data_IF_329233736137
#
_entry.id   IF_329233736137
#
_cell.length_a   1.000
_cell.length_b   1.000
_cell.length_c   1.000
_cell.angle_alpha   90.00
_cell.angle_beta   90.00
_cell.angle_gamma   90.00
#
_symmetry.space_group_name_H-M   'P 1'
#
loop_
_entity.id
_entity.type
_entity.pdbx_description
1 polymer ?
#
# COMPACT_ATOMS: atom_id res chain seq x y z
N UNK A 1 -13.98 -19.56 -22.30
CA UNK A 1 -15.25 -20.47 -21.43
C UNK A 1 -14.66 -20.44 -19.92
N UNK A 2 -14.58 -19.75 -19.07
CA UNK A 2 -14.08 -19.01 -17.66
C UNK A 2 -14.09 -19.99 -16.80
N UNK A 3 -13.20 -20.79 -16.25
CA UNK A 3 -13.22 -21.87 -15.00
C UNK A 3 -13.74 -21.48 -13.96
N UNK A 4 -15.22 -22.23 -14.20
CA UNK A 4 -16.80 -21.93 -12.91
C UNK A 4 -15.89 -22.27 -11.64
N UNK A 5 -14.89 -23.21 -11.65
CA UNK A 5 -14.97 -24.23 -10.54
C UNK A 5 -14.01 -22.94 -9.03
N UNK A 6 -13.32 -22.37 -9.42
CA UNK A 6 -12.89 -21.18 -8.45
C UNK A 6 -13.90 -20.10 -8.16
N UNK A 7 -15.34 -20.02 -9.30
CA UNK A 7 -15.72 -18.51 -8.59
C UNK A 7 -17.08 -19.43 -8.35
N UNK A 8 -16.91 -21.00 -8.19
CA UNK A 8 -18.00 -21.46 -7.04
C UNK A 8 -17.59 -21.06 -5.73
N UNK A 9 -15.88 -21.33 -5.26
CA UNK A 9 -15.67 -21.81 -3.86
C UNK A 9 -15.78 -20.19 -3.52
N UNK A 10 -15.80 -19.11 -4.18
CA UNK A 10 -15.58 -17.49 -3.91
C UNK A 10 -16.94 -17.46 -3.47
N UNK A 11 -18.27 -17.71 -4.29
CA UNK A 11 -19.48 -17.39 -3.85
C UNK A 11 -19.96 -17.98 -3.13
N UNK A 12 -19.95 -19.10 -2.91
CA UNK A 12 -20.26 -19.67 -1.48
C UNK A 12 -19.99 -19.32 0.05
N UNK A 13 -18.47 -18.75 -0.47
CA UNK A 13 -17.67 -18.42 0.93
C UNK A 13 -18.30 -16.77 1.36
N UNK A 14 -18.94 -15.85 0.41
CA UNK A 14 -19.19 -14.61 0.42
C UNK A 14 -20.54 -14.78 0.60
N UNK A 15 -21.41 -15.53 0.33
CA UNK A 15 -22.83 -15.41 0.98
C UNK A 15 -22.69 -16.78 2.14
N UNK A 16 -22.03 -17.25 2.24
CA UNK A 16 -21.73 -17.82 3.86
C UNK A 16 -21.56 -16.69 4.51
N UNK A 17 -20.65 -16.11 4.32
CA UNK A 17 -19.98 -14.96 5.65
C UNK A 17 -20.70 -13.66 5.77
N UNK A 18 -21.77 -13.34 4.70
CA UNK A 18 -22.73 -12.38 4.40
C UNK A 18 -23.87 -12.73 5.68
N UNK A 19 -24.54 -14.13 5.47
CA UNK A 19 -25.53 -14.59 5.79
C UNK A 19 -25.06 -14.68 7.46
N UNK A 20 -24.10 -14.84 7.95
CA UNK A 20 -23.42 -15.37 9.43
C UNK A 20 -23.46 -13.77 10.02
N UNK A 21 -23.10 -12.99 9.27
CA UNK A 21 -22.75 -11.56 9.82
C UNK A 21 -23.78 -10.80 9.41
N UNK A 22 -25.12 -11.13 8.66
CA UNK A 22 -26.22 -10.46 9.12
C UNK A 22 -27.93 -11.52 10.51
N UNK A 23 -27.33 -12.26 10.70
CA UNK A 23 -27.57 -12.71 11.55
C UNK A 23 -26.59 -12.77 12.88
N UNK A 24 -25.39 -13.16 13.39
CA UNK A 24 -25.10 -12.14 14.29
C UNK A 24 -24.91 -10.93 14.25
N UNK A 25 -25.46 -10.31 13.80
CA UNK A 25 -25.63 -8.67 14.45
C UNK A 25 -27.36 -8.11 14.02
N UNK A 26 -28.02 -9.44 13.47
CA UNK A 26 -29.90 -9.55 13.55
C UNK A 26 -29.68 -8.21 12.72
N UNK A 27 -28.98 -7.83 11.60
CA UNK A 27 -29.30 -6.62 10.60
C UNK A 27 -30.85 -6.52 10.15
N UNK A 28 -31.30 -5.19 10.79
CA UNK A 28 -32.77 -4.89 10.15
C UNK A 28 -32.73 -4.56 8.94
N UNK A 29 -34.15 -4.26 8.66
CA UNK A 29 -34.74 -3.72 7.33
C UNK A 29 -33.79 -2.31 7.02
N UNK A 30 -34.24 -1.37 7.98
CA UNK A 30 -33.45 0.04 8.11
C UNK A 30 -31.75 0.01 7.71
N UNK A 31 -31.35 -0.90 8.30
CA UNK A 31 -29.98 -0.86 8.55
C UNK A 31 -29.22 -1.66 7.15
N UNK A 32 -30.32 -2.67 6.65
CA UNK A 32 -30.05 -3.02 5.19
C UNK A 32 -29.94 -2.01 4.18
N UNK A 33 -31.07 -1.54 4.03
CA UNK A 33 -31.50 -0.62 3.15
C UNK A 33 -30.41 0.55 3.06
N UNK A 34 -29.76 1.46 4.48
CA UNK A 34 -28.22 1.90 4.40
C UNK A 34 -27.55 1.48 3.96
N UNK A 35 -27.17 0.38 4.18
CA UNK A 35 -25.82 -0.64 3.73
C UNK A 35 -25.80 -0.18 2.06
N UNK A 36 -27.15 -0.44 1.50
CA UNK A 36 -27.50 -1.10 -0.33
C UNK A 36 -27.04 0.77 -0.42
N UNK A 37 -27.45 1.45 -0.35
CA UNK A 37 -27.63 3.36 -0.14
C UNK A 37 -26.44 3.60 -0.19
N UNK A 38 -25.29 2.65 0.83
CA UNK A 38 -23.85 3.49 0.77
C UNK A 38 -23.10 2.89 -0.47
N UNK A 39 -23.32 1.33 -0.04
CA UNK A 39 -22.73 0.94 -1.53
C UNK A 39 -23.13 1.60 -3.04
N UNK A 40 -24.47 1.88 -2.93
CA UNK A 40 -24.67 2.51 -4.51
C UNK A 40 -24.37 4.21 -4.33
N UNK A 41 -23.91 4.87 -3.49
CA UNK A 41 -23.20 6.07 -3.38
C UNK A 41 -21.90 5.60 -3.56
N UNK A 42 -21.22 4.59 -3.31
CA UNK A 42 -19.53 4.39 -3.37
C UNK A 42 -19.48 4.24 -5.47
N UNK A 43 -20.47 3.39 -5.43
CA UNK A 43 -20.83 3.01 -6.70
C UNK A 43 -20.64 4.37 -7.77
N UNK A 44 -21.61 5.23 -7.78
CA UNK A 44 -21.55 6.49 -7.95
C UNK A 44 -20.47 7.35 -8.38
N UNK A 45 -19.80 7.57 -6.99
CA UNK A 45 -18.67 8.57 -7.03
C UNK A 45 -17.35 7.96 -7.38
N UNK A 46 -17.23 6.44 -7.78
CA UNK A 46 -16.77 5.87 -7.99
C UNK A 46 -15.45 6.71 -9.84
N UNK A 47 -14.22 6.26 -9.92
CA UNK A 47 -13.74 6.57 -10.55
C UNK A 47 -12.57 5.49 -10.88
N UNK A 48 -11.85 4.81 -12.33
CA UNK A 48 -10.75 3.80 -11.80
C UNK A 48 -9.43 4.12 -10.61
N UNK A 49 -10.17 5.08 -9.88
CA UNK A 49 -8.90 5.54 -8.85
C UNK A 49 -9.32 6.17 -7.49
N UNK A 50 -10.44 5.37 -7.28
CA UNK A 50 -11.64 6.39 -6.19
C UNK A 50 -12.74 5.63 -6.12
N UNK A 51 -13.41 5.86 -4.38
CA UNK A 51 -14.20 4.82 -3.84
C UNK A 51 -14.30 3.84 -3.16
N UNK A 52 -14.17 2.89 -3.91
CA UNK A 52 -14.28 1.10 -3.76
C UNK A 52 -12.81 0.87 -3.24
N UNK A 53 -11.69 1.10 -3.95
CA UNK A 53 -10.57 1.07 -3.75
C UNK A 53 -10.46 1.50 -2.08
N UNK A 54 -10.29 2.50 -2.03
CA UNK A 54 -10.75 3.45 -0.72
C UNK A 54 -11.27 2.79 0.38
N UNK A 55 -12.70 2.43 0.10
CA UNK A 55 -13.30 1.35 1.19
C UNK A 55 -12.56 0.38 1.15
N UNK A 56 -11.93 -0.85 0.35
CA UNK A 56 -11.09 -1.85 0.94
C UNK A 56 -10.11 -1.17 1.57
N UNK A 57 -9.42 -0.10 1.69
CA UNK A 57 -8.03 0.22 1.87
C UNK A 57 -8.71 0.75 3.69
N UNK A 58 -9.49 1.39 4.06
CA UNK A 58 -10.48 1.84 5.47
C UNK A 58 -10.90 0.37 6.40
N UNK A 59 -11.24 -0.15 5.36
CA UNK A 59 -11.72 -1.25 6.18
C UNK A 59 -10.64 -2.58 6.36
N UNK A 60 -9.36 -2.07 5.37
CA UNK A 60 -8.42 -3.51 5.78
C UNK A 60 -8.44 -4.41 5.21
N UNK A 61 -8.92 -4.63 4.06
CA UNK A 61 -9.03 -5.49 3.17
C UNK A 61 -8.00 -5.61 2.03
N UNK A 62 -7.56 -4.19 1.38
CA UNK A 62 -6.56 -4.19 0.55
C UNK A 62 -5.31 -4.72 1.50
N UNK A 63 -4.99 -4.71 2.40
CA UNK A 63 -3.77 -5.00 3.20
C UNK A 63 -3.68 -6.56 3.86
N UNK A 64 -4.78 -7.07 3.88
CA UNK A 64 -4.91 -8.12 3.91
C UNK A 64 -5.10 -8.85 2.55
N UNK A 65 -5.26 -8.67 1.78
CA UNK A 65 -5.08 -9.10 0.20
C UNK A 65 -3.55 -8.95 0.22
N UNK A 66 -3.71 -8.01 0.08
CA UNK A 66 -1.18 -7.64 -0.18
C UNK A 66 -0.96 -9.34 0.35
N UNK A 67 -1.08 -8.79 2.04
CA UNK A 67 -0.41 -10.00 2.70
C UNK A 67 -0.69 -11.57 2.78
N UNK A 68 -1.79 -11.82 2.16
CA UNK A 68 -1.90 -12.99 1.58
C UNK A 68 -0.75 -13.22 0.13
N UNK A 69 -1.61 -12.40 -0.54
CA UNK A 69 -0.56 -12.74 -2.32
C UNK A 69 0.58 -12.49 -2.01
N UNK A 70 1.58 -11.74 -1.17
CA UNK A 70 2.65 -11.36 -0.96
C UNK A 70 3.54 -11.76 0.00
N UNK A 71 3.27 -12.95 1.01
CA UNK A 71 3.99 -13.16 2.14
C UNK A 71 5.29 -13.11 1.70
N UNK A 72 5.92 -12.32 3.11
CA UNK A 72 7.35 -12.25 2.82
C UNK A 72 8.65 -12.62 4.08
N UNK A 73 9.03 -13.58 3.70
CA UNK A 73 9.95 -14.20 5.13
C UNK A 73 10.56 -13.76 6.24
N UNK A 74 11.40 -14.12 7.32
CA UNK A 74 11.75 -13.49 8.06
C UNK A 74 12.79 -12.46 7.59
N UNK A 75 13.19 -11.32 7.83
CA UNK A 75 14.34 -10.48 7.40
C UNK A 75 13.85 -9.99 5.48
N UNK A 76 13.26 -9.79 5.21
CA UNK A 76 12.60 -9.56 4.00
C UNK A 76 11.40 -7.97 4.12
N UNK A 77 11.76 -6.90 3.34
CA UNK A 77 10.83 -5.96 3.75
C UNK A 77 9.79 -6.28 3.11
N UNK A 78 8.84 -5.56 4.39
CA UNK A 78 7.31 -5.72 4.27
C UNK A 78 7.24 -5.35 3.44
N UNK A 79 6.01 -5.59 2.43
CA UNK A 79 4.74 -4.52 1.44
C UNK A 79 3.95 -4.06 2.41
N UNK A 80 3.11 -3.31 1.72
CA UNK A 80 2.29 -2.32 1.91
C UNK A 80 1.20 -1.54 0.99
N UNK A 81 -0.14 -1.14 1.29
CA UNK A 81 -1.06 -0.98 0.56
C UNK A 81 -0.21 0.30 -0.73
N UNK A 82 -0.43 0.69 -1.72
CA UNK A 82 0.11 1.43 -3.06
C UNK A 82 -0.60 2.80 -2.20
N UNK A 83 -1.62 2.68 -2.07
CA UNK A 83 -3.09 3.48 -2.55
C UNK A 83 -3.11 4.01 -3.41
N UNK A 84 -3.94 5.11 -3.53
CA UNK A 84 -4.95 5.45 -5.24
C UNK A 84 -4.24 6.01 -5.99
N UNK A 85 -2.82 6.40 -5.52
CA UNK A 85 -2.00 7.89 -6.48
C UNK A 85 -0.62 7.35 -7.17
N UNK A 86 -1.17 6.04 -7.38
CA UNK A 86 0.49 5.46 -8.44
C UNK A 86 -0.20 6.09 -9.62
N UNK A 87 0.69 6.35 -10.18
CA UNK A 87 0.46 6.74 -11.73
C UNK A 87 1.86 6.39 -13.04
N UNK A 88 1.60 5.87 -14.28
CA UNK A 88 2.10 5.53 -15.10
C UNK A 88 3.12 6.51 -15.76
N UNK A 89 2.77 8.01 -15.20
CA UNK A 89 3.59 8.33 -16.25
C UNK A 89 5.19 9.50 -15.93
N UNK A 90 5.28 9.23 -14.52
CA UNK A 90 6.59 9.54 -13.68
C UNK A 90 7.94 9.25 -14.78
N UNK A 91 8.58 10.61 -14.85
CA UNK A 91 9.47 10.81 -15.56
C UNK A 91 10.54 9.79 -15.50
N UNK A 92 11.53 9.65 -16.46
CA UNK A 92 13.13 8.54 -15.80
C UNK A 92 13.72 9.75 -15.24
N UNK A 93 14.41 9.50 -14.54
CA UNK A 93 15.50 10.16 -13.97
C UNK A 93 16.90 9.99 -13.36
N UNK A 94 17.83 10.87 -12.99
CA UNK A 94 19.46 9.93 -12.83
C UNK A 94 19.39 10.10 -11.57
N UNK A 95 20.47 9.34 -11.27
CA UNK A 95 20.65 9.59 -9.64
C UNK A 95 20.92 11.01 -9.57
N UNK A 96 20.55 11.69 -8.19
CA UNK A 96 20.71 12.89 -7.61
C UNK A 96 19.84 13.88 -8.65
N UNK A 97 18.87 13.78 -9.13
CA UNK A 97 17.69 14.69 -9.70
C UNK A 97 16.81 15.14 -8.15
N UNK A 98 16.43 16.45 -8.86
CA UNK A 98 15.40 16.45 -7.78
C UNK A 98 13.75 16.39 -7.89
N UNK A 99 13.23 15.44 -7.06
CA UNK A 99 11.85 14.84 -7.45
C UNK A 99 11.20 16.38 -7.06
N UNK A 100 11.14 16.78 -5.74
CA UNK A 100 11.08 17.85 -5.11
C UNK A 100 10.68 19.12 -5.66
N UNK A 101 9.54 19.30 -5.73
CA UNK A 101 9.84 21.09 -6.82
C UNK A 101 8.38 22.09 -6.01
N UNK A 102 7.38 21.52 -4.83
CA UNK A 102 6.90 22.28 -3.91
C UNK A 102 7.77 24.02 -3.35
N UNK A 103 7.23 24.49 -3.39
CA UNK A 103 7.74 25.97 -3.00
C UNK A 103 7.68 25.93 -1.45
N UNK A 104 6.72 25.45 -0.80
CA UNK A 104 6.33 25.45 0.73
C UNK A 104 7.13 24.43 1.58
N UNK A 105 7.75 23.15 0.62
CA UNK A 105 8.38 22.06 1.33
C UNK A 105 9.42 22.17 1.86
N UNK A 106 9.40 21.90 2.96
CA UNK A 106 11.01 21.36 3.27
C UNK A 106 12.01 20.23 2.95
N UNK A 107 13.81 20.84 1.77
CA UNK A 107 14.07 20.23 1.27
C UNK A 107 14.88 19.21 2.00
N UNK A 108 14.48 17.64 1.86
CA UNK A 108 15.20 16.79 2.42
C UNK A 108 15.72 15.54 1.10
N UNK A 109 16.69 14.75 1.13
CA UNK A 109 17.51 14.08 0.85
C UNK A 109 16.62 12.66 0.69
N UNK A 110 15.16 12.54 0.30
CA UNK A 110 14.30 11.95 0.84
C UNK A 110 13.14 11.83 -0.34
N UNK A 111 12.13 10.94 -0.83
CA UNK A 111 11.36 10.53 -1.87
C UNK A 111 10.07 11.69 -1.06
N UNK A 112 9.00 11.80 -1.65
CA UNK A 112 7.82 13.19 -1.65
C UNK A 112 6.34 12.84 -1.92
N UNK A 113 5.86 14.01 -2.19
CA UNK A 113 4.33 14.01 -1.72
C UNK A 113 3.69 13.67 -3.19
N UNK A 114 2.13 13.78 -3.15
CA UNK A 114 1.77 13.03 -4.18
C UNK A 114 0.85 14.08 -5.38
N UNK A 115 1.47 14.51 -6.19
CA UNK A 115 0.94 15.74 -7.24
C UNK A 115 -0.67 15.66 -7.74
N UNK A 116 -0.92 14.35 -8.02
CA UNK A 116 -2.08 13.86 -8.63
C UNK A 116 -3.84 14.67 -7.74
N UNK A 117 -3.09 15.44 -6.59
CA UNK A 117 -4.31 16.14 -5.91
C UNK A 117 -4.52 17.16 -6.34
N UNK A 118 -3.46 17.94 -7.54
CA UNK A 118 -3.91 19.61 -7.78
C UNK A 118 -4.71 19.45 -8.81
N UNK A 119 -5.92 20.06 -9.31
CA UNK A 119 -6.56 20.72 -10.11
C UNK A 119 -6.24 21.13 -11.55
N UNK A 120 -4.73 22.13 -11.06
CA UNK A 120 -4.14 22.51 -11.85
C UNK A 120 -2.57 22.03 -12.15
N UNK A 121 -2.42 20.71 -12.72
CA UNK A 121 -1.31 20.10 -12.81
C UNK A 121 -0.83 20.17 -14.12
N UNK A 122 0.19 20.88 -14.13
CA UNK A 122 1.10 20.78 -15.41
C UNK A 122 2.00 19.32 -16.04
N UNK A 123 2.19 19.16 -14.81
CA UNK A 123 3.50 18.20 -14.76
C UNK A 123 3.85 16.95 -14.18
N UNK A 124 4.51 16.34 -13.53
CA UNK A 124 4.76 15.22 -12.78
C UNK A 124 5.46 15.74 -11.42
N UNK A 125 4.97 15.60 -10.18
CA UNK A 125 6.04 15.64 -9.08
C UNK A 125 5.68 15.02 -8.40
N UNK A 126 7.11 15.02 -7.11
CA UNK A 126 6.96 14.18 -6.22
C UNK A 126 7.65 12.64 -6.32
N UNK A 127 7.65 12.53 -7.55
CA UNK A 127 7.62 10.65 -8.09
C UNK A 127 8.99 10.62 -9.24
N UNK A 128 9.09 9.71 -9.39
CA UNK A 128 10.38 9.95 -10.46
C UNK A 128 10.55 7.72 -10.44
N UNK A 129 11.12 7.38 -11.43
CA UNK A 129 11.64 6.01 -11.85
C UNK A 129 13.09 6.03 -11.86
N UNK A 130 13.99 5.70 -10.76
CA UNK A 130 15.36 5.55 -10.98
C UNK A 130 15.43 4.02 -10.76
N UNK A 131 17.03 4.03 -11.28
CA UNK A 131 17.79 2.82 -11.26
C UNK A 131 18.33 2.75 -10.50
N UNK A 132 18.71 1.64 -9.34
CA UNK A 132 20.09 1.25 -9.29
C UNK A 132 21.58 1.40 -9.97
N UNK A 133 22.55 1.85 -9.11
CA UNK A 133 23.54 1.40 -9.58
C UNK A 133 24.41 -0.31 -9.37
N UNK A 134 25.58 -0.15 -9.90
CA UNK A 134 26.49 -1.52 -9.92
C UNK A 134 26.58 -2.58 -8.55
N UNK A 135 25.80 -1.24 -7.46
CA UNK A 135 26.32 -1.98 -6.35
C UNK A 135 24.98 -2.22 -5.20
N UNK A 136 23.93 -1.71 -6.39
CA UNK A 136 22.15 -1.97 -5.77
C UNK A 136 22.44 -0.31 -5.40
N UNK A 137 23.08 0.55 -5.38
CA UNK A 137 22.50 1.99 -4.27
C UNK A 137 21.98 2.60 -5.56
N UNK A 138 20.51 3.53 -4.59
CA UNK A 138 19.84 4.64 -5.22
C UNK A 138 19.86 5.72 -4.62
N UNK A 139 19.86 7.19 -4.93
CA UNK A 139 20.03 8.21 -3.93
C UNK A 139 19.37 9.00 -4.74
N UNK A 140 18.50 10.14 -4.33
CA UNK A 140 17.79 11.09 -4.96
C UNK A 140 17.45 12.22 -4.02
N UNK A 141 16.75 13.85 -4.26
CA UNK A 141 16.23 14.67 -3.64
C UNK A 141 14.95 14.73 -3.58
N UNK A 142 14.21 14.99 -2.74
CA UNK A 142 13.23 15.55 -2.17
C UNK A 142 12.53 16.38 -1.09
N UNK A 143 11.61 15.98 -0.35
CA UNK A 143 10.84 17.20 0.64
C UNK A 143 10.44 16.25 1.74
N UNK A 144 10.49 17.11 2.68
CA UNK A 144 10.12 15.78 4.23
C UNK A 144 8.38 15.55 4.37
N UNK A 145 8.36 14.16 3.61
CA UNK A 145 6.61 13.98 3.90
C UNK A 145 5.96 14.79 5.31
N UNK A 146 4.81 15.01 5.03
CA UNK A 146 4.06 15.20 6.13
C UNK A 146 2.65 14.30 5.74
N UNK A 147 1.67 14.40 7.51
CA UNK A 147 0.90 14.09 7.36
C UNK A 147 -0.60 14.54 6.34
N UNK A 148 -1.42 13.58 5.31
CA UNK A 148 -1.80 14.22 4.89
C UNK A 148 -3.39 13.44 5.02
N UNK A 149 -4.82 14.16 4.34
CA UNK A 149 -5.67 13.38 4.48
C UNK A 149 -6.51 12.42 3.11
N UNK A 150 -6.56 11.52 3.58
CA UNK A 150 -7.70 10.58 2.51
C UNK A 150 -9.11 11.25 2.13
N UNK A 151 -9.25 10.94 0.84
CA UNK A 151 -10.31 12.06 0.34
C UNK A 151 -11.62 11.71 1.00
N UNK A 152 -12.37 12.80 2.01
CA UNK A 152 -13.85 12.51 2.64
C UNK A 152 -14.59 13.16 2.53
N UNK A 153 -14.81 13.57 0.82
CA UNK A 153 -16.14 14.00 -0.07
C UNK A 153 -17.11 13.21 -0.47
N UNK A 154 -16.98 12.01 0.10
CA UNK A 154 -17.35 11.30 -0.27
C UNK A 154 -18.14 10.16 0.72
N UNK A 155 -19.14 8.78 0.10
CA UNK A 155 -19.15 7.89 1.23
C UNK A 155 -18.28 7.36 2.28
N UNK A 156 -17.67 7.05 1.86
CA UNK A 156 -15.95 6.89 2.63
C UNK A 156 -15.79 7.69 3.52
N UNK A 157 -15.68 8.79 3.53
CA UNK A 157 -15.62 10.21 4.32
C UNK A 157 -16.95 10.40 5.51
N UNK A 158 -17.87 9.63 5.17
CA UNK A 158 -19.08 9.68 5.95
C UNK A 158 -19.01 8.14 6.74
N UNK A 159 -18.68 7.26 6.35
CA UNK A 159 -17.68 6.18 7.28
C UNK A 159 -16.91 6.13 8.16
N UNK A 160 -15.64 6.88 7.93
CA UNK A 160 -14.83 7.43 8.80
C UNK A 160 -15.53 8.17 10.10
N UNK A 161 -16.52 9.12 9.66
CA UNK A 161 -17.20 9.93 10.60
C UNK A 161 -17.57 9.40 11.66
N UNK A 162 -18.67 8.13 10.72
CA UNK A 162 -20.10 7.45 11.89
C UNK A 162 -19.01 6.72 12.54
N UNK A 163 -17.58 6.22 12.27
CA UNK A 163 -16.98 5.32 12.97
C UNK A 163 -16.26 6.11 14.18
N UNK A 164 -15.90 7.42 14.11
CA UNK A 164 -15.30 7.93 14.46
C UNK A 164 -13.41 8.01 14.58
N UNK A 165 -13.51 8.02 13.45
CA UNK A 165 -12.09 8.03 12.62
C UNK A 165 -11.85 9.58 12.20
N UNK A 166 -10.18 9.37 12.24
CA UNK A 166 -10.01 10.92 11.44
C UNK A 166 -9.29 10.01 9.71
N UNK A 167 -8.97 11.26 8.91
CA UNK A 167 -8.72 10.76 7.72
C UNK A 167 -7.45 10.90 7.59
N UNK A 168 -6.73 10.97 8.23
CA UNK A 168 -5.37 11.74 8.01
C UNK A 168 -4.48 10.52 8.04
N UNK A 169 -3.63 9.63 7.31
CA UNK A 169 -2.46 9.12 6.95
C UNK A 169 -0.92 9.74 7.60
N UNK A 170 -0.39 9.08 8.29
CA UNK A 170 0.66 9.35 8.88
C UNK A 170 1.49 10.18 7.33
N UNK A 171 2.62 10.98 7.88
CA UNK A 171 3.85 11.29 6.79
C UNK A 171 4.84 9.77 6.35
N UNK A 172 4.49 9.62 5.02
CA UNK A 172 5.16 8.56 4.39
C UNK A 172 5.51 8.70 3.06
N UNK A 173 6.23 7.89 2.96
CA UNK A 173 6.80 7.67 1.44
C UNK A 173 6.89 6.17 0.94
N UNK A 174 6.10 6.05 -0.72
CA UNK A 174 5.88 5.03 -1.26
C UNK A 174 7.31 4.60 -1.89
N UNK A 175 7.49 2.88 -2.34
CA UNK A 175 8.27 2.79 -3.32
C UNK A 175 8.10 1.75 -3.84
N UNK A 176 8.42 1.35 -5.36
CA UNK A 176 7.78 0.36 -5.92
C UNK A 176 8.75 -0.56 -6.42
N UNK A 177 9.28 -2.00 -6.53
CA UNK A 177 10.59 -2.47 -7.34
C UNK A 177 9.70 -3.23 -8.26
N UNK A 178 10.16 -3.20 -9.10
CA UNK A 178 10.35 -4.10 -10.17
C UNK A 178 11.60 -5.07 -10.90
N UNK A 179 11.99 -5.98 -11.04
CA UNK A 179 13.09 -6.53 -11.25
C UNK A 179 12.62 -8.20 -11.91
N UNK A 180 13.09 -8.46 -12.94
CA UNK A 180 13.44 -9.95 -13.74
C UNK A 180 13.51 -11.14 -12.94
N UNK A 181 12.82 -12.28 -12.09
CA UNK A 181 12.89 -13.04 -11.01
C UNK A 181 12.72 -12.87 -9.64
N UNK A 182 12.13 -11.32 -9.47
CA UNK A 182 12.28 -10.86 -7.85
C UNK A 182 10.39 -11.12 -7.74
N UNK A 183 10.15 -11.26 -6.38
CA UNK A 183 8.64 -10.56 -6.61
C UNK A 183 8.31 -8.94 -6.04
N UNK A 184 7.50 -8.85 -6.80
CA UNK A 184 7.10 -7.66 -6.84
C UNK A 184 6.83 -6.83 -5.63
N UNK A 185 7.45 -5.70 -5.16
CA UNK A 185 7.69 -4.88 -3.52
C UNK A 185 6.84 -3.41 -3.97
N UNK A 186 5.47 -3.71 -3.34
CA UNK A 186 5.04 -2.58 -3.37
C UNK A 186 5.57 -2.08 -1.41
N UNK A 187 5.52 -0.93 -1.34
CA UNK A 187 5.74 -0.60 0.03
C UNK A 187 6.24 0.96 0.63
N UNK A 188 6.14 1.40 1.94
CA UNK A 188 6.06 3.03 2.15
C UNK A 188 6.50 2.88 3.58
N UNK A 189 7.53 3.86 3.29
CA UNK A 189 8.50 4.40 5.02
C UNK A 189 7.58 5.41 5.60
N UNK A 190 7.37 4.54 6.53
CA UNK A 190 6.51 6.11 7.63
C UNK A 190 7.31 6.42 8.86
N UNK A 191 7.09 7.64 8.50
CA UNK A 191 8.29 8.72 9.53
C UNK A 191 7.88 8.38 11.07
N UNK A 192 9.14 8.41 11.77
CA UNK A 192 8.79 8.35 13.02
C UNK A 192 8.50 9.29 13.72
N UNK A 193 7.62 8.97 14.78
CA UNK A 193 7.31 10.25 15.79
C UNK A 193 5.94 10.94 15.11
N UNK A 194 5.65 10.68 13.45
CA UNK A 194 4.37 11.37 13.24
C UNK A 194 2.96 11.32 13.72
N UNK A 195 2.18 12.11 14.14
CA UNK A 195 0.86 12.54 14.87
C UNK A 195 -0.04 11.21 14.87
N UNK A 196 0.12 10.80 13.47
CA UNK A 196 -1.00 9.22 13.19
C UNK A 196 -0.44 8.26 12.75
N UNK A 197 1.15 7.86 13.45
CA UNK A 197 1.75 6.74 12.85
C UNK A 197 1.14 5.39 13.83
N UNK A 198 0.72 5.50 15.05
CA UNK A 198 -0.27 4.19 15.52
C UNK A 198 -1.35 4.29 15.23
N UNK A 199 -2.05 5.21 13.75
CA UNK A 199 -3.29 5.15 14.37
C UNK A 199 -3.95 5.67 12.32
N UNK A 200 -3.24 5.07 11.81
CA UNK A 200 -3.47 5.21 9.89
C UNK A 200 -4.47 4.68 9.37
N UNK A 201 -6.19 5.68 9.12
CA UNK A 201 -6.90 5.51 8.24
C UNK A 201 -6.98 4.19 7.25
N UNK A 202 -6.11 3.59 7.04
CA UNK A 202 -5.67 2.22 5.64
C UNK A 202 -4.98 1.29 6.36
N UNK A 203 -4.62 1.52 7.82
CA UNK A 203 -3.32 0.15 8.26
C UNK A 203 -2.40 0.25 7.47
N UNK A 204 -2.06 1.17 7.17
CA UNK A 204 -0.95 0.75 6.09
C UNK A 204 0.87 0.71 6.74
N UNK A 205 0.72 1.46 8.09
CA UNK A 205 2.15 1.05 8.92
C UNK A 205 2.19 -0.03 9.18
N UNK A 206 3.63 -0.20 9.21
CA UNK A 206 3.98 -1.30 10.07
C UNK A 206 5.48 -1.18 10.75
N UNK A 207 5.40 -1.59 12.01
CA UNK A 207 6.65 -1.35 12.84
C UNK A 207 8.24 -1.64 12.20
N UNK A 208 8.02 -2.70 11.22
CA UNK A 208 9.51 -2.81 10.74
C UNK A 208 9.91 -1.51 9.24
N UNK A 209 8.91 -0.81 8.81
CA UNK A 209 8.70 -0.07 7.84
C UNK A 209 8.73 1.71 8.52
N UNK A 210 8.59 1.52 9.88
CA UNK A 210 8.58 3.28 10.69
C UNK A 210 10.52 3.54 10.74
N UNK A 211 10.87 4.73 9.87
CA UNK A 211 12.36 4.79 10.04
C UNK A 211 12.57 6.66 10.37
N UNK A 212 13.18 7.14 10.94
CA UNK A 212 14.25 7.63 11.53
C UNK A 212 14.46 9.29 9.96
N UNK A 213 14.24 10.58 10.59
CA UNK A 213 14.43 11.67 9.82
C UNK A 213 15.82 12.21 10.13
N UNK A 214 17.26 11.32 9.85
CA UNK A 214 18.73 12.01 10.31
C UNK A 214 19.13 13.44 9.18
N UNK A 215 20.77 13.57 9.78
CA UNK A 215 21.24 14.51 8.76
C UNK A 215 22.55 14.01 8.00
N UNK A 216 22.66 14.43 6.81
CA UNK A 216 23.78 14.16 6.00
C UNK A 216 24.89 14.81 7.05
N UNK A 217 25.91 14.22 7.85
CA UNK A 217 27.02 14.14 8.68
C UNK A 217 28.37 14.03 7.99
N UNK A 218 27.80 12.72 6.98
CA UNK A 218 29.12 12.79 5.91
C UNK A 218 29.74 13.39 4.82
N UNK A 219 30.95 14.25 5.08
CA UNK A 219 31.43 15.07 4.40
C UNK A 219 31.71 14.09 2.97
N UNK A 220 32.11 12.91 3.02
CA UNK A 220 31.98 12.01 1.46
C UNK A 220 31.14 11.65 1.21
N UNK A 221 29.61 11.49 1.68
CA UNK A 221 28.33 11.35 0.92
C UNK A 221 27.40 13.00 0.62
N UNK A 222 28.17 13.87 1.03
CA UNK A 222 27.53 15.19 0.91
C UNK A 222 28.25 15.49 -0.50
N UNK A 223 29.67 15.45 -0.46
CA UNK A 223 30.23 15.44 -1.52
C UNK A 223 29.98 14.67 -2.73
N UNK A 224 29.58 13.15 -2.68
CA UNK A 224 29.16 11.91 -3.66
C UNK A 224 28.12 12.58 -4.41
N UNK A 225 27.19 13.43 -3.31
CA UNK A 225 25.70 13.61 -3.99
C UNK A 225 25.72 14.89 -4.10
N UNK A 226 26.81 15.96 -3.57
CA UNK A 226 26.51 17.55 -4.34
C UNK A 226 25.14 18.20 -3.56
N UNK A 227 25.34 17.53 -1.73
CA UNK A 227 24.09 17.84 -1.06
C UNK A 227 24.97 18.80 0.43
N UNK A 228 24.68 19.64 0.85
CA UNK A 228 25.12 20.36 2.37
C UNK A 228 25.13 19.30 3.21
N UNK A 229 26.11 19.74 4.40
CA UNK A 229 25.98 19.36 6.18
C UNK A 229 24.45 19.58 6.14
N UNK A 230 24.21 18.36 7.01
CA UNK A 230 23.21 18.87 7.98
C UNK A 230 21.57 19.04 7.25
N UNK A 231 21.75 18.79 5.76
CA UNK A 231 20.73 18.35 5.06
C UNK A 231 19.81 17.05 5.45
N UNK A 232 18.45 17.21 5.53
CA UNK A 232 18.00 15.94 6.24
C UNK A 232 18.08 15.05 5.42
N UNK A 233 17.81 13.47 5.69
CA UNK A 233 18.45 12.24 5.23
C UNK A 233 17.41 10.75 6.16
N UNK A 234 16.80 10.56 4.99
CA UNK A 234 16.40 8.70 5.62
C UNK A 234 17.32 7.86 4.81
N UNK A 235 17.65 6.99 5.42
CA UNK A 235 18.21 6.38 4.70
C UNK A 235 17.84 4.94 5.41
N UNK A 236 17.44 3.72 4.35
CA UNK A 236 17.13 2.51 4.34
C UNK A 236 17.60 1.67 3.39
N UNK A 237 17.62 0.04 4.06
CA UNK A 237 18.27 -1.01 2.73
C UNK A 237 16.79 -1.87 2.99
N UNK A 238 16.79 -1.92 1.26
CA UNK A 238 15.64 -3.04 0.89
C UNK A 238 15.94 -4.20 0.75
N UNK A 239 15.18 -5.33 1.14
CA UNK A 239 15.80 -6.95 0.92
C UNK A 239 14.52 -7.46 0.31
N UNK A 240 14.85 -7.55 -0.88
CA UNK A 240 13.45 -8.08 -2.25
C UNK A 240 13.76 -9.52 -2.40
N UNK A 241 12.66 -9.82 -2.31
CA UNK A 241 12.81 -11.48 -2.08
C UNK A 241 12.66 -11.77 -4.16
N UNK A 242 13.39 -13.37 -3.88
CA UNK A 242 12.78 -13.52 -5.60
C UNK A 242 11.13 -14.81 -5.63
N UNK A 243 11.11 -14.41 -6.54
CA UNK A 243 9.79 -14.92 -6.91
C UNK A 243 9.49 -16.81 -6.62
N UNK A 244 11.03 -17.38 -6.35
CA UNK A 244 10.41 -18.81 -6.43
C UNK A 244 10.85 -18.65 -4.68
N UNK A 245 11.04 -18.09 -3.90
CA UNK A 245 10.58 -18.01 -2.60
C UNK A 245 9.32 -17.51 -1.82
N UNK A 246 8.81 -16.60 -2.35
CA UNK A 246 7.56 -15.59 -2.24
C UNK A 246 6.69 -16.82 -2.60
N UNK A 247 6.62 -17.46 -3.70
CA UNK A 247 5.73 -18.83 -4.55
C UNK A 247 5.97 -19.38 -3.16
N UNK A 248 6.82 -20.46 -2.76
CA UNK A 248 7.19 -21.13 -1.95
C UNK A 248 6.33 -21.09 -0.60
N UNK A 249 6.83 -19.71 -0.13
CA UNK A 249 6.38 -19.43 1.21
C UNK A 249 4.45 -19.22 1.15
N UNK A 250 4.18 -18.77 -0.06
CA UNK A 250 2.65 -18.09 -0.44
C UNK A 250 2.07 -20.32 -0.28
N UNK A 251 2.46 -20.96 -0.87
CA UNK A 251 1.96 -22.52 -0.51
C UNK A 251 2.02 -23.00 0.75
N UNK A 252 3.02 -22.78 1.26
CA UNK A 252 3.78 -23.61 2.93
C UNK A 252 2.35 -22.78 3.35
N UNK A 253 2.11 -21.44 3.30
CA UNK A 253 0.73 -20.75 4.30
C UNK A 253 -0.34 -20.94 4.05
N UNK A 254 -0.49 -21.20 2.58
CA UNK A 254 -1.78 -22.02 2.70
C UNK A 254 -2.12 -23.11 2.52
N UNK A 255 -1.25 -23.92 2.78
CA UNK A 255 -1.69 -25.08 3.20
C UNK A 255 -1.45 -25.31 4.44
N UNK A 256 -0.70 -24.76 5.12
CA UNK A 256 -1.06 -24.75 6.80
C UNK A 256 -2.51 -24.22 7.39
N UNK A 257 -2.93 -23.04 6.81
CA UNK A 257 -4.05 -22.71 6.95
C UNK A 257 -5.49 -23.73 6.81
N UNK A 258 -5.01 -24.18 5.46
CA UNK A 258 -6.72 -25.17 5.05
C UNK A 258 -6.11 -26.94 5.63
N UNK A 259 -4.55 -27.24 5.99
CA UNK A 259 -4.58 -28.16 6.63
C UNK A 259 -5.33 -28.34 8.10
N UNK A 260 -5.60 -27.38 8.56
CA UNK A 260 -6.10 -27.25 9.66
C UNK A 260 -8.21 -27.73 8.99
N UNK A 261 -8.22 -27.47 8.38
CA UNK A 261 -9.92 -28.55 7.62
C UNK A 261 -9.44 -29.52 7.07
N UNK A 262 -10.78 -30.39 7.02
CA UNK A 262 -10.66 -32.32 6.81
C UNK A 262 -10.19 -32.51 5.16
N UNK A 263 -10.31 -31.06 4.57
CA UNK A 263 -10.20 -31.84 3.02
C UNK A 263 -8.83 -31.36 2.30
N UNK A 264 -8.67 -31.53 0.88
CA UNK A 264 -7.92 -31.59 0.38
C UNK A 264 -7.41 -30.38 -0.27
N UNK A 265 -6.34 -29.74 -0.51
CA UNK A 265 -5.63 -28.71 -0.99
C UNK A 265 -5.35 -29.13 -2.38
N UNK A 266 -5.71 -28.41 -3.59
CA UNK A 266 -5.04 -27.96 -4.64
C UNK A 266 -4.59 -26.73 -4.65
N UNK A 267 -4.07 -26.48 -6.48
CA UNK A 267 -3.30 -25.15 -6.56
C UNK A 267 -3.47 -25.19 -7.88
N UNK A 268 -4.30 -23.89 -8.51
CA UNK A 268 -4.04 -23.37 -9.33
C UNK A 268 -3.48 -21.45 -10.23
N UNK A 269 -2.38 -21.78 -11.21
CA UNK A 269 -2.18 -20.51 -10.71
C UNK A 269 -1.57 -20.12 -9.33
N UNK A 270 -0.80 -21.05 -8.80
CA UNK A 270 -0.29 -20.88 -7.54
C UNK A 270 -1.18 -20.33 -6.54
N UNK A 271 -2.59 -20.39 -6.74
CA UNK A 271 -3.36 -19.92 -6.15
C UNK A 271 -3.98 -20.90 -4.92
N UNK A 272 -4.08 -21.19 -3.91
CA UNK A 272 -4.73 -22.44 -3.19
C UNK A 272 -6.56 -22.51 -3.52
N UNK A 273 -6.76 -23.89 -3.78
CA UNK A 273 -8.11 -24.01 -3.86
C UNK A 273 -8.47 -25.10 -2.95
N UNK A 274 -10.17 -25.07 -2.25
CA UNK A 274 -10.82 -26.71 -1.63
C UNK A 274 -10.69 -27.40 -2.87
N UNK A 275 -10.17 -28.88 -2.84
CA UNK A 275 -11.06 -29.69 -4.07
C UNK A 275 -12.25 -30.23 -3.30
N UNK A 276 -13.33 -29.43 -4.80
CA UNK A 276 -14.95 -30.42 -5.21
C UNK A 276 -14.18 -31.66 -4.47
N UNK A 277 -15.29 -32.29 -3.62
CA UNK A 277 -15.22 -34.06 -4.04
C UNK A 277 -16.21 -34.27 -4.98
#
# INVERSE_FOLDING_TARGET
MKDLTADNITENAIVRHLHDFARETRLSMAEWEYAVDFLAACGQKCSPTRQFVLLSDVIGLSLLVDSIDHPKPEGATEGTVLGPFHTHDAHHMSNGDDIGTDPDGIPMLVHCFYDVQYSNRENPHGRAVLKTDANGQVWFKAIVPVAYPVPTDGPVGDFLRAMGRHPYRPAHVHFMFDKPGYDHLITALTIRGDRFESHDPVFGVKKSLIVDINEVNSELMAKKCGIPLGMKLLEHEFVVVTNIEATKLRREKAQEIMGRGSRKVEFYNDLPFLALD
#
